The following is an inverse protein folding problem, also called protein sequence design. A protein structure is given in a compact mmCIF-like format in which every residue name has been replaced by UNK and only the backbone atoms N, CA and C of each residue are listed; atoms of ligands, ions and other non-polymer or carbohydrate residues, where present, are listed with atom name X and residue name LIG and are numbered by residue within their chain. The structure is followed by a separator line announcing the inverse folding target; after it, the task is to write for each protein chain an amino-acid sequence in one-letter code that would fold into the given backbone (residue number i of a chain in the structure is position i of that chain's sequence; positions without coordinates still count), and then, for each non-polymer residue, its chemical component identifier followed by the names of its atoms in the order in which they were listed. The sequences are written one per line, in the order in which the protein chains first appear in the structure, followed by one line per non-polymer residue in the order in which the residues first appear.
data_IF_152081206123
#
_entry.id   IF_152081206123
#
_cell.length_a   1.000
_cell.length_b   1.000
_cell.length_c   1.000
_cell.angle_alpha   90.00
_cell.angle_beta   90.00
_cell.angle_gamma   90.00
#
_symmetry.space_group_name_H-M   'P 1'
#
loop_
_entity.id
_entity.type
_entity.pdbx_description
1 polymer ?
#
# COMPACT_ATOMS: atom_id res chain seq x y z
N UNK A 1 -16.78 -5.70 6.50
CA UNK A 1 -15.50 -6.52 5.43
C UNK A 1 -15.00 -5.55 4.62
N UNK A 2 -13.05 -5.62 5.43
CA UNK A 2 -12.39 -4.78 4.53
C UNK A 2 -12.19 -4.84 3.18
N UNK A 3 -11.96 -3.84 1.85
CA UNK A 3 -12.14 -3.92 0.84
C UNK A 3 -10.75 -3.35 0.64
N UNK A 4 -9.50 -4.05 0.38
CA UNK A 4 -8.09 -3.61 0.20
C UNK A 4 -7.91 -3.52 -1.89
N UNK A 5 -7.47 -2.25 -2.01
CA UNK A 5 -6.87 -1.86 -3.33
C UNK A 5 -5.68 -1.25 -3.15
N UNK A 6 -5.05 -1.93 -3.41
CA UNK A 6 -3.36 -1.92 -3.60
C UNK A 6 -2.96 -1.49 -5.32
N UNK A 7 -1.90 -0.98 -5.22
CA UNK A 7 -0.86 -0.87 -6.25
C UNK A 7 0.43 -0.64 -6.38
N UNK A 8 1.71 -1.45 -6.96
CA UNK A 8 2.84 -1.53 -6.76
C UNK A 8 3.62 -0.97 -8.21
N UNK A 9 4.04 -0.21 -8.25
CA UNK A 9 5.11 0.52 -9.61
C UNK A 9 6.73 -0.42 -9.10
N UNK A 10 7.57 -1.17 -10.21
CA UNK A 10 8.82 -1.04 -9.91
C UNK A 10 9.28 0.67 -10.67
N UNK A 11 9.83 1.05 -10.25
CA UNK A 11 10.57 1.98 -10.58
C UNK A 11 11.94 2.37 -10.74
N UNK A 12 12.67 2.58 -11.94
CA UNK A 12 14.35 2.64 -11.79
C UNK A 12 14.74 4.23 -11.33
N UNK A 13 15.52 4.89 -10.37
CA UNK A 13 15.88 5.95 -10.37
C UNK A 13 17.57 6.03 -10.26
N UNK A 14 17.88 6.20 -11.55
CA UNK A 14 19.37 6.11 -11.58
C UNK A 14 19.78 4.95 -11.60
N UNK A 15 20.59 4.00 -11.22
CA UNK A 15 20.94 2.64 -10.88
C UNK A 15 20.44 1.75 -10.10
N UNK A 16 19.47 2.22 -9.38
CA UNK A 16 18.69 2.00 -8.26
C UNK A 16 17.33 1.20 -8.63
N UNK A 17 17.12 0.32 -8.64
CA UNK A 17 15.68 0.50 -8.44
C UNK A 17 15.13 0.08 -7.25
N UNK A 18 13.66 0.56 -7.68
CA UNK A 18 12.84 0.80 -5.94
C UNK A 18 11.34 0.16 -6.44
N UNK A 19 10.78 -0.03 -5.24
CA UNK A 19 9.31 -0.39 -5.59
C UNK A 19 8.88 0.73 -4.90
N UNK A 20 7.60 1.62 -5.48
CA UNK A 20 7.32 2.34 -4.82
C UNK A 20 5.16 1.81 -4.61
N UNK A 21 4.83 1.38 -3.97
CA UNK A 21 3.35 0.96 -3.21
C UNK A 21 2.23 2.24 -2.92
N UNK A 22 1.43 1.75 -2.81
CA UNK A 22 0.22 2.20 -2.52
C UNK A 22 -1.26 1.75 -2.43
N UNK A 23 -1.65 1.63 -1.21
CA UNK A 23 -2.69 0.86 -0.91
C UNK A 23 -3.67 1.82 -0.20
N UNK A 24 -5.22 2.03 -0.41
CA UNK A 24 -6.40 2.12 0.54
C UNK A 24 -7.28 0.72 0.95
N UNK A 25 -7.76 0.90 1.94
CA UNK A 25 -8.57 -0.18 2.54
C UNK A 25 -9.98 0.65 3.00
N UNK A 26 -10.75 0.22 2.57
CA UNK A 26 -12.28 0.49 2.85
C UNK A 26 -13.04 -0.12 3.82
N UNK A 27 -13.52 -0.12 4.75
CA UNK A 27 -14.28 -0.78 5.84
C UNK A 27 -15.89 -0.40 5.27
N UNK A 28 -16.40 -1.22 4.62
CA UNK A 28 -17.50 -1.20 4.05
C UNK A 28 -18.53 -1.86 4.96
N UNK A 29 -18.55 -2.66 5.95
CA UNK A 29 -18.84 -2.63 7.14
C UNK A 29 -18.17 -3.58 8.17
N UNK A 30 -17.72 -2.43 9.13
CA UNK A 30 -16.84 -2.44 10.05
C UNK A 30 -17.83 -3.25 11.49
N UNK A 31 -17.07 -4.23 12.53
CA UNK A 31 -17.51 -4.57 13.57
C UNK A 31 -17.83 -3.64 14.14
N UNK A 32 -18.37 -3.93 15.53
CA UNK A 32 -19.23 -2.76 16.05
C UNK A 32 -17.39 -2.64 17.25
N UNK A 33 -17.41 -0.95 17.31
CA UNK A 33 -15.67 -0.41 17.79
C UNK A 33 -14.73 -0.71 16.69
N UNK A 34 -14.88 -0.98 15.40
CA UNK A 34 -14.02 -1.13 15.08
C UNK A 34 -13.77 -0.39 13.84
N UNK A 35 -12.45 -0.09 12.83
CA UNK A 35 -12.03 1.45 11.97
C UNK A 35 -13.59 1.27 11.15
N UNK A 36 -14.10 2.62 10.98
CA UNK A 36 -14.80 2.74 9.97
C UNK A 36 -14.14 3.34 8.69
N UNK A 37 -14.58 3.28 7.47
CA UNK A 37 -14.34 4.69 6.36
C UNK A 37 -13.01 4.12 5.69
N UNK A 38 -12.28 4.75 5.59
CA UNK A 38 -11.10 4.57 4.59
C UNK A 38 -9.90 4.34 5.13
N UNK A 39 -8.79 3.41 5.20
CA UNK A 39 -7.30 3.75 5.60
C UNK A 39 -6.46 3.74 4.10
N UNK A 40 -5.41 4.01 4.42
CA UNK A 40 -3.98 4.08 3.43
C UNK A 40 -3.40 3.90 3.71
N UNK A 41 -2.11 3.54 2.84
CA UNK A 41 -1.25 2.82 3.13
C UNK A 41 -0.19 2.76 2.06
N UNK A 42 1.17 3.61 2.15
CA UNK A 42 2.47 3.85 1.45
C UNK A 42 3.34 2.69 1.95
N UNK A 43 4.00 2.38 0.83
CA UNK A 43 5.25 1.45 0.91
C UNK A 43 6.06 1.59 -0.31
N UNK A 44 7.67 1.54 0.23
CA UNK A 44 8.64 1.72 -0.21
C UNK A 44 9.56 1.18 0.35
N UNK A 45 9.83 0.28 -1.11
CA UNK A 45 10.87 -1.04 -0.92
C UNK A 45 12.03 -0.50 -1.75
N UNK A 46 13.36 -0.50 -1.26
CA UNK A 46 14.72 -0.22 -1.88
C UNK A 46 15.63 -1.31 -2.20
N UNK A 47 15.69 -1.86 -3.34
CA UNK A 47 16.40 -3.21 -3.72
C UNK A 47 17.72 -2.78 -4.06
N UNK A 48 18.46 -3.31 -2.73
CA UNK A 48 19.64 -3.10 -2.65
C UNK A 48 20.22 -4.10 -3.68
N UNK A 49 21.75 -3.76 -3.84
CA UNK A 49 22.82 -4.81 -5.18
C UNK A 49 23.07 -5.62 -4.06
N UNK A 50 23.44 -6.80 -4.09
CA UNK A 50 24.31 -7.70 -3.75
C UNK A 50 25.12 -7.46 -3.97
#
# INVERSE_FOLDING_TARGET
MPLNLQVTQVLKIGSQRVIIGGGVCYYADAPQGGPEGFGARFIVTFLCPQ
#
